data_IF_906925299749
#
_entry.id   IF_906925299749
#
_cell.length_a   1.000
_cell.length_b   1.000
_cell.length_c   1.000
_cell.angle_alpha   90.00
_cell.angle_beta   90.00
_cell.angle_gamma   90.00
#
_symmetry.space_group_name_H-M   'P 1'
#
loop_
_entity.id
_entity.type
_entity.pdbx_description
1 polymer ?
#
# COMPACT_ATOMS: atom_id res chain seq x y z
N UNK A 1 -7.41 -19.95 -1.32
CA UNK A 1 -7.83 -19.01 -1.81
C UNK A 1 -6.88 -18.85 -3.23
N UNK A 2 -7.28 -19.00 -4.79
CA UNK A 2 -6.27 -18.94 -5.36
C UNK A 2 -6.88 -17.62 -6.42
N UNK A 3 -5.99 -17.11 -6.96
CA UNK A 3 -5.91 -15.55 -7.08
C UNK A 3 -4.97 -15.40 -8.53
N UNK A 4 -5.84 -14.75 -9.48
CA UNK A 4 -5.25 -14.57 -11.05
C UNK A 4 -6.14 -14.63 -12.00
N UNK A 5 -5.43 -15.18 -13.45
CA UNK A 5 -6.32 -14.72 -14.18
C UNK A 5 -6.69 -16.38 -14.97
N UNK A 6 -7.92 -16.08 -15.61
CA UNK A 6 -8.20 -17.62 -16.30
C UNK A 6 -7.78 -17.46 -17.32
N UNK A 7 -6.78 -18.59 -17.81
CA UNK A 7 -6.13 -19.22 -18.80
C UNK A 7 -7.20 -20.04 -19.77
N UNK A 8 -7.83 -21.01 -19.34
CA UNK A 8 -9.29 -21.93 -19.66
C UNK A 8 -10.31 -22.53 -18.48
N UNK A 9 -11.60 -22.83 -19.13
CA UNK A 9 -12.50 -23.69 -18.64
C UNK A 9 -13.64 -24.09 -19.39
N UNK A 10 -13.62 -25.69 -18.93
CA UNK A 10 -14.74 -26.42 -18.67
C UNK A 10 -15.73 -26.73 -17.74
N UNK A 11 -16.56 -27.69 -18.41
CA UNK A 11 -17.57 -28.03 -16.96
C UNK A 11 -16.79 -28.71 -15.68
N UNK A 12 -15.61 -29.40 -15.61
CA UNK A 12 -15.32 -29.94 -15.14
C UNK A 12 -13.85 -29.21 -14.22
N UNK A 13 -13.00 -28.43 -15.06
CA UNK A 13 -11.83 -27.97 -14.50
C UNK A 13 -11.62 -26.35 -15.02
N UNK A 14 -10.82 -25.81 -14.34
CA UNK A 14 -10.25 -24.34 -14.58
C UNK A 14 -8.75 -24.12 -14.27
N UNK A 15 -8.50 -23.73 -15.45
CA UNK A 15 -6.58 -23.62 -15.51
C UNK A 15 -6.48 -22.37 -15.61
N UNK A 16 -5.82 -22.10 -14.38
CA UNK A 16 -5.75 -20.84 -13.91
C UNK A 16 -4.13 -20.47 -13.71
N UNK A 17 -4.13 -19.08 -14.84
CA UNK A 17 -2.26 -18.67 -14.33
C UNK A 17 -2.44 -17.68 -12.92
N UNK A 18 -1.67 -18.49 -11.62
CA UNK A 18 -1.94 -17.58 -10.66
C UNK A 18 -0.71 -16.74 -9.57
N UNK A 19 -1.55 -15.91 -9.38
CA UNK A 19 -0.60 -14.46 -8.53
C UNK A 19 -0.40 -14.66 -6.99
N UNK A 20 0.69 -14.35 -6.60
CA UNK A 20 0.75 -14.21 -4.91
C UNK A 20 -0.43 -12.99 -4.48
N UNK A 21 -0.40 -12.56 -3.31
CA UNK A 21 -1.05 -11.48 -2.65
C UNK A 21 -0.14 -9.97 -3.29
N UNK A 22 0.61 -10.48 -3.47
CA UNK A 22 1.70 -9.16 -4.06
C UNK A 22 1.55 -8.97 -5.17
N UNK A 23 0.79 -9.73 -5.91
CA UNK A 23 0.94 -9.71 -7.71
C UNK A 23 1.88 -10.18 -8.49
N UNK A 24 2.82 -11.55 -7.92
CA UNK A 24 3.73 -11.96 -8.51
C UNK A 24 3.32 -12.92 -8.97
N UNK A 25 3.53 -12.99 -10.14
CA UNK A 25 3.10 -15.25 -10.99
C UNK A 25 4.02 -16.01 -10.22
N UNK A 26 3.28 -17.07 -9.88
CA UNK A 26 3.48 -18.04 -9.14
C UNK A 26 3.98 -19.02 -9.70
N UNK A 27 2.38 -19.77 -11.40
CA UNK A 27 2.78 -20.55 -12.20
C UNK A 27 1.26 -21.00 -12.78
N UNK A 28 0.83 -21.95 -13.31
CA UNK A 28 -0.64 -22.38 -13.92
C UNK A 28 -1.32 -23.26 -12.50
N UNK A 29 -1.94 -23.26 -12.13
CA UNK A 29 -3.02 -24.57 -11.83
C UNK A 29 -4.38 -25.09 -12.47
N UNK A 30 -4.38 -26.33 -11.89
CA UNK A 30 -5.87 -26.76 -12.49
C UNK A 30 -6.57 -27.17 -11.58
N UNK A 31 -7.74 -26.76 -11.37
CA UNK A 31 -8.75 -26.68 -10.38
C UNK A 31 -9.80 -27.33 -10.98
N UNK A 32 -10.71 -28.12 -10.11
CA UNK A 32 -11.82 -28.60 -10.03
C UNK A 32 -13.14 -27.44 -10.05
N UNK A 33 -13.67 -27.76 -11.04
CA UNK A 33 -14.77 -26.22 -10.92
C UNK A 33 -16.07 -26.90 -9.70
N UNK A 34 -15.76 -28.15 -9.32
CA UNK A 34 -16.63 -28.61 -8.12
C UNK A 34 -16.28 -28.15 -6.86
N UNK A 35 -15.07 -28.07 -6.87
CA UNK A 35 -14.18 -27.49 -5.73
C UNK A 35 -14.24 -25.94 -5.26
N UNK A 36 -14.47 -25.25 -6.57
CA UNK A 36 -14.77 -23.38 -6.36
C UNK A 36 -16.37 -23.55 -5.72
N UNK A 37 -16.29 -22.67 -4.94
CA UNK A 37 -17.42 -22.41 -3.50
C UNK A 37 -18.06 -21.01 -4.16
N UNK A 38 -17.10 -19.63 -4.76
CA UNK A 38 -17.16 -18.48 -4.91
C UNK A 38 -16.06 -17.94 -5.31
N UNK A 39 -16.39 -16.96 -6.40
CA UNK A 39 -15.73 -16.13 -7.37
C UNK A 39 -15.98 -14.91 -7.35
N UNK A 40 -14.58 -14.32 -6.97
CA UNK A 40 -14.58 -12.88 -6.66
C UNK A 40 -14.22 -11.90 -7.77
N UNK A 41 -14.52 -10.84 -8.14
CA UNK A 41 -13.97 -10.27 -9.68
C UNK A 41 -14.26 -8.64 -8.95
N UNK A 42 -13.14 -7.74 -9.60
CA UNK A 42 -13.07 -6.52 -9.64
C UNK A 42 -13.59 -5.78 -8.46
N UNK A 43 -12.93 -6.50 -7.40
CA UNK A 43 -13.01 -5.82 -6.10
C UNK A 43 -11.82 -5.01 -5.40
N UNK A 44 -11.92 -4.23 -4.92
CA UNK A 44 -10.54 -3.34 -4.26
C UNK A 44 -9.64 -4.18 -3.95
N UNK A 45 -9.65 -5.80 -3.08
CA UNK A 45 -8.62 -6.10 -3.41
C UNK A 45 -7.51 -6.92 -4.91
N UNK A 46 -8.70 -7.48 -5.17
CA UNK A 46 -7.91 -7.97 -6.96
C UNK A 46 -7.47 -6.50 -7.74
N UNK A 47 -8.13 -5.50 -7.94
CA UNK A 47 -7.78 -4.82 -8.17
C UNK A 47 -6.00 -4.05 -7.99
N UNK A 48 -6.00 -3.80 -6.47
CA UNK A 48 -4.82 -3.99 -5.81
C UNK A 48 -3.83 -4.49 -6.30
N UNK A 49 -4.18 -6.02 -6.36
CA UNK A 49 -2.87 -7.08 -6.82
C UNK A 49 -2.70 -7.03 -8.87
N UNK A 50 -3.51 -7.04 -9.08
CA UNK A 50 -3.72 -6.31 -10.52
C UNK A 50 -2.57 -5.28 -11.12
N UNK A 51 -2.96 -3.68 -9.94
CA UNK A 51 -1.85 -3.15 -9.91
C UNK A 51 -0.56 -3.47 -9.80
N UNK A 52 -0.57 -4.40 -8.46
CA UNK A 52 1.27 -4.39 -8.42
C UNK A 52 1.80 -5.60 -9.37
N UNK A 53 0.86 -6.03 -10.08
CA UNK A 53 1.46 -6.92 -11.12
C UNK A 53 1.98 -6.32 -12.57
N UNK A 54 1.19 -5.07 -12.70
CA UNK A 54 1.69 -4.32 -14.05
C UNK A 54 2.78 -3.26 -13.25
N UNK A 55 2.88 -3.15 -12.14
CA UNK A 55 4.13 -1.98 -11.27
C UNK A 55 4.87 -2.52 -10.65
N UNK A 56 5.49 -4.10 -10.98
CA UNK A 56 6.20 -4.73 -10.11
C UNK A 56 7.74 -3.91 -9.70
N UNK A 57 8.57 -2.76 -10.62
CA UNK A 57 9.90 -2.32 -10.35
C UNK A 57 9.75 -1.03 -9.41
N UNK A 58 8.78 -0.34 -9.44
CA UNK A 58 8.47 0.70 -8.78
C UNK A 58 7.98 0.07 -6.88
N UNK A 59 7.32 -0.65 -7.03
CA UNK A 59 6.29 -1.65 -5.70
C UNK A 59 7.62 -2.08 -5.32
N UNK A 60 7.99 -2.47 -6.10
CA UNK A 60 9.12 -3.79 -5.30
C UNK A 60 10.37 -3.12 -5.47
N UNK A 61 10.87 -2.04 -5.84
CA UNK A 61 12.12 -1.16 -5.84
C UNK A 61 12.87 -0.82 -4.95
N UNK A 62 13.87 -0.88 -4.91
CA UNK A 62 15.05 -0.41 -3.95
C UNK A 62 14.02 0.86 -3.05
N UNK A 63 14.31 0.71 -1.30
CA UNK A 63 13.78 1.99 -0.83
C UNK A 63 14.48 3.10 -1.40
N UNK A 64 14.36 4.10 -1.75
CA UNK A 64 14.91 5.64 -1.80
C UNK A 64 15.31 5.87 -0.51
N UNK A 65 16.72 5.65 -0.39
CA UNK A 65 16.93 6.44 0.95
C UNK A 65 16.88 7.93 0.86
N UNK A 66 16.27 8.75 1.89
CA UNK A 66 15.77 9.94 1.85
C UNK A 66 16.81 10.66 1.86
N UNK A 67 17.06 11.85 0.55
CA UNK A 67 18.14 12.10 0.00
C UNK A 67 18.39 13.54 1.31
N UNK A 68 19.60 13.05 1.72
CA UNK A 68 19.95 13.79 3.06
C UNK A 68 19.59 13.48 3.79
N UNK A 69 19.68 12.20 4.68
CA UNK A 69 19.16 11.49 5.74
C UNK A 69 20.94 10.93 6.08
N UNK A 70 21.59 11.91 7.09
CA UNK A 70 23.03 11.27 7.89
C UNK A 70 22.14 10.73 8.87
N UNK A 71 23.33 9.85 9.55
CA UNK A 71 22.96 9.29 10.97
C UNK A 71 22.38 9.94 11.98
N UNK A 72 22.88 11.35 12.24
CA UNK A 72 22.39 11.98 13.22
C UNK A 72 20.49 12.60 13.23
N UNK A 73 19.74 11.80 12.14
CA UNK A 73 18.26 12.27 11.88
C UNK A 73 17.67 11.31 12.52
N UNK A 74 18.02 10.25 12.76
CA UNK A 74 17.83 8.96 13.35
C UNK A 74 16.23 9.18 14.41
N UNK A 75 15.74 10.26 15.40
CA UNK A 75 14.95 10.01 16.04
C UNK A 75 13.51 10.50 15.24
N UNK A 76 12.29 10.15 15.87
CA UNK A 76 11.48 9.86 15.30
C UNK A 76 10.96 11.45 15.11
N UNK A 77 11.30 12.79 15.71
CA UNK A 77 10.86 14.10 15.66
C UNK A 77 11.63 14.55 14.67
N UNK A 78 13.03 13.82 14.09
CA UNK A 78 13.77 14.69 12.75
C UNK A 78 13.11 13.51 11.79
N UNK A 79 12.77 12.66 11.65
CA UNK A 79 12.25 11.48 10.66
C UNK A 79 10.69 12.43 10.56
N UNK A 80 9.76 12.99 11.16
CA UNK A 80 8.71 13.62 11.03
C UNK A 80 8.50 14.81 10.42
N UNK A 81 9.64 15.62 11.02
CA UNK A 81 9.98 17.14 10.19
C UNK A 81 10.52 17.23 8.93
N UNK A 82 11.42 16.11 8.20
CA UNK A 82 12.04 16.11 6.73
C UNK A 82 10.42 15.26 6.32
N UNK A 83 9.90 14.42 6.71
CA UNK A 83 8.79 13.94 5.83
C UNK A 83 7.98 15.10 5.68
N UNK A 84 7.89 16.05 6.81
CA UNK A 84 6.85 17.22 6.52
C UNK A 84 7.36 18.10 4.96
N UNK A 85 8.42 18.00 5.23
CA UNK A 85 9.33 19.13 4.22
C UNK A 85 9.22 18.58 3.12
N UNK A 86 9.38 17.12 2.78
CA UNK A 86 10.12 16.52 1.32
C UNK A 86 8.37 16.03 0.90
N UNK A 87 7.55 16.28 1.58
CA UNK A 87 5.68 16.38 1.71
C UNK A 87 5.80 14.20 1.47
N UNK A 88 6.17 13.67 1.83
CA UNK A 88 6.31 12.00 1.66
C UNK A 88 5.58 11.25 2.45
N UNK A 89 5.18 10.63 1.67
CA UNK A 89 4.17 9.82 1.93
C UNK A 89 5.00 8.16 3.11
N UNK A 90 4.67 8.04 4.47
CA UNK A 90 5.01 7.62 5.35
C UNK A 90 4.05 6.67 6.07
N UNK A 91 4.75 5.21 6.40
CA UNK A 91 3.85 4.52 7.44
C UNK A 91 4.54 4.79 8.84
N UNK A 92 3.67 4.89 9.75
CA UNK A 92 3.83 5.10 11.44
C UNK A 92 3.56 3.70 12.10
N UNK A 93 4.13 2.87 12.41
CA UNK A 93 3.30 2.28 13.97
C UNK A 93 3.47 2.72 15.06
N UNK A 94 2.52 3.17 15.81
CA UNK A 94 2.36 3.35 17.23
C UNK A 94 2.68 1.94 18.35
N UNK A 95 2.91 2.36 19.23
CA UNK A 95 2.55 1.77 20.93
C UNK A 95 1.83 1.11 20.97
N UNK A 96 0.50 0.99 20.44
CA UNK A 96 -0.65 0.51 20.70
C UNK A 96 -0.93 -0.43 19.42
N UNK A 97 0.22 -1.38 18.87
CA UNK A 97 0.09 -1.95 17.76
C UNK A 97 -0.81 -1.03 16.30
N UNK A 98 -1.12 0.22 16.40
CA UNK A 98 -1.78 0.20 14.75
C UNK A 98 -0.70 1.11 14.02
N UNK A 99 -1.17 1.01 12.59
CA UNK A 99 -0.44 1.42 11.88
C UNK A 99 -1.48 2.12 10.48
N UNK A 100 -0.49 3.61 10.72
CA UNK A 100 -1.48 4.64 10.08
C UNK A 100 -0.04 4.57 8.34
N UNK A 101 -0.80 4.95 7.40
CA UNK A 101 -0.22 5.70 6.13
C UNK A 101 -0.67 6.53 6.06
N UNK A 102 0.47 7.97 6.04
CA UNK A 102 -0.31 9.42 5.99
C UNK A 102 1.14 10.79 5.15
N UNK A 103 0.63 11.69 5.36
CA UNK A 103 1.50 12.79 4.89
C UNK A 103 1.06 12.93 6.50
N UNK A 104 2.59 14.06 6.92
CA UNK A 104 2.75 14.82 7.99
C UNK A 104 2.45 16.05 7.92
N UNK A 105 0.75 16.66 8.34
CA UNK A 105 0.24 17.94 8.10
C UNK A 105 1.06 19.38 8.88
N UNK A 106 1.04 18.72 10.32
CA UNK A 106 1.12 19.43 11.05
C UNK A 106 2.31 18.63 12.13
N UNK A 107 3.52 18.91 12.93
CA UNK A 107 4.08 19.04 13.84
C UNK A 107 4.28 20.06 14.76
N UNK A 108 4.10 19.70 16.40
CA UNK A 108 4.91 20.48 17.21
C UNK A 108 5.72 19.11 18.10
N UNK A 109 6.15 19.90 19.29
CA UNK A 109 7.07 19.08 20.22
C UNK A 109 6.43 18.25 20.56
N UNK A 110 5.22 18.15 20.77
CA UNK A 110 4.12 17.01 21.51
C UNK A 110 3.10 16.14 20.43
N UNK A 111 2.80 16.72 19.59
CA UNK A 111 1.76 16.65 18.88
C UNK A 111 1.95 16.61 16.86
N UNK A 112 1.65 15.53 16.87
CA UNK A 112 1.86 15.24 15.25
C UNK A 112 -0.26 15.05 14.61
N UNK A 113 0.07 15.93 14.02
CA UNK A 113 -1.64 15.60 12.69
C UNK A 113 -0.94 15.23 11.14
N UNK A 114 -1.58 14.00 11.29
CA UNK A 114 -1.49 13.25 10.36
C UNK A 114 -2.22 13.25 9.12
N UNK A 115 -2.27 13.22 8.03
CA UNK A 115 -3.28 13.34 6.76
C UNK A 115 -3.63 11.58 6.67
N UNK A 116 -4.15 10.49 6.42
CA UNK A 116 -4.32 9.22 6.16
C UNK A 116 -4.79 9.13 5.26
N UNK A 117 -4.36 7.70 4.88
CA UNK A 117 -4.71 6.93 3.71
C UNK A 117 -4.92 5.59 3.95
N UNK A 118 -6.09 5.01 3.38
CA UNK A 118 -6.21 3.52 3.67
C UNK A 118 -5.22 3.22 2.82
N UNK A 119 -4.51 1.31 2.88
CA UNK A 119 -4.13 0.85 1.67
C UNK A 119 -4.37 0.76 0.28
N UNK A 120 -5.48 1.11 -0.23
CA UNK A 120 -6.12 1.22 -0.98
C UNK A 120 -6.35 3.18 -1.76
N UNK A 121 -5.24 3.64 -1.13
CA UNK A 121 -5.34 5.29 -1.26
C UNK A 121 -6.36 6.02 -1.17
N UNK A 122 -7.24 5.97 -0.81
CA UNK A 122 -8.45 6.52 -0.04
C UNK A 122 -8.38 7.15 0.74
N UNK A 123 -8.64 8.46 0.71
CA UNK A 123 -8.52 9.26 2.36
C UNK A 123 -9.39 9.04 2.99
N UNK A 124 -8.78 8.81 4.34
CA UNK A 124 -9.11 8.25 5.31
C UNK A 124 -9.02 9.18 6.47
N UNK A 125 -9.40 10.56 6.35
CA UNK A 125 -9.12 12.04 6.92
C UNK A 125 -7.92 12.20 7.70
N UNK A 126 -7.78 12.66 9.09
CA UNK A 126 -6.99 13.29 9.65
C UNK A 126 -6.89 12.80 10.93
N UNK A 127 -5.33 12.41 11.12
CA UNK A 127 -5.34 11.35 12.65
C UNK A 127 -4.02 12.57 13.69
N UNK A 128 -4.82 12.70 15.15
CA UNK A 128 -3.96 13.35 15.70
C UNK A 128 -3.53 12.22 17.29
N UNK A 129 -2.23 12.73 17.06
CA UNK A 129 -1.46 11.38 17.95
C UNK A 129 -0.51 12.68 18.78
N UNK A 130 0.24 11.98 20.19
CA UNK A 130 1.22 12.23 20.27
C UNK A 130 2.77 11.97 19.79
N UNK A 131 3.31 12.58 19.81
CA UNK A 131 4.64 12.02 18.73
C UNK A 131 5.43 10.75 19.88
N UNK A 132 5.70 10.82 21.15
CA UNK A 132 5.72 9.98 21.88
C UNK A 132 5.25 8.21 21.53
N UNK A 133 3.70 8.45 20.99
CA UNK A 133 3.10 6.98 20.82
C UNK A 133 3.61 6.60 20.09
N UNK A 134 4.84 6.82 18.87
CA UNK A 134 5.00 6.61 17.65
C UNK A 134 6.46 5.96 17.81
N UNK A 135 6.11 4.07 17.68
CA UNK A 135 7.16 3.37 17.65
C UNK A 135 8.39 3.24 16.73
N UNK A 136 7.99 3.29 15.63
CA UNK A 136 8.34 3.50 14.10
C UNK A 136 8.26 4.31 13.24
N UNK A 137 8.96 4.79 12.34
CA UNK A 137 8.82 5.69 11.16
C UNK A 137 9.30 4.82 9.69
N UNK A 138 8.44 4.59 8.82
CA UNK A 138 9.00 3.66 7.84
C UNK A 138 8.45 4.55 6.82
N UNK A 139 10.15 4.97 5.97
CA UNK A 139 9.64 6.26 5.21
C UNK A 139 9.29 5.50 3.57
N UNK A 140 9.62 4.32 3.14
CA UNK A 140 9.28 3.52 2.33
C UNK A 140 9.71 2.15 2.39
N UNK A 141 8.16 1.47 2.04
CA UNK A 141 8.17 0.37 1.49
C UNK A 141 7.25 0.30 0.83
N UNK A 142 6.94 -1.57 0.47
CA UNK A 142 6.13 -1.83 -0.79
C UNK A 142 4.54 -1.10 -0.42
N UNK A 143 4.05 -1.30 0.44
CA UNK A 143 2.86 -0.43 0.55
C UNK A 143 2.69 0.87 0.58
N UNK A 144 3.18 2.29 0.97
CA UNK A 144 4.12 3.38 0.68
C UNK A 144 3.89 3.61 -0.41
N UNK A 145 5.14 2.91 -1.18
CA UNK A 145 4.89 3.35 -2.44
C UNK A 145 3.76 2.71 -3.14
N UNK A 146 2.76 1.41 -3.17
CA UNK A 146 2.14 1.43 -3.76
C UNK A 146 0.71 2.19 -4.03
N UNK A 147 0.40 3.04 -2.27
CA UNK A 147 -0.35 3.69 -2.02
C UNK A 147 -0.04 5.36 -3.02
N UNK A 148 1.29 5.48 -2.75
CA UNK A 148 1.99 6.80 -3.72
C UNK A 148 1.45 6.75 -5.04
N UNK A 149 1.52 5.61 -5.88
CA UNK A 149 1.30 5.67 -7.36
C UNK A 149 -0.42 5.38 -7.25
N UNK A 150 -0.67 5.01 -6.88
CA UNK A 150 -2.37 4.78 -6.62
C UNK A 150 -2.75 6.19 -6.72
N UNK A 151 -2.49 6.70 -6.03
CA UNK A 151 -3.17 8.62 -5.53
C UNK A 151 -2.85 8.82 -7.46
N UNK A 152 -1.22 8.76 -7.21
CA UNK A 152 -1.06 9.14 -8.76
C UNK A 152 -1.86 9.29 -9.95
N UNK A 153 -2.29 7.71 -9.72
CA UNK A 153 -3.17 7.31 -11.20
C UNK A 153 -4.45 7.68 -11.03
N UNK A 154 -4.99 7.73 -9.77
CA UNK A 154 -6.30 8.43 -9.28
C UNK A 154 -6.88 9.52 -9.67
N UNK A 155 -5.86 10.24 -9.82
CA UNK A 155 -5.60 11.67 -10.24
C UNK A 155 -5.81 12.14 -11.14
N UNK A 156 -5.49 11.21 -12.18
CA UNK A 156 -5.30 10.69 -13.52
C UNK A 156 -6.78 10.41 -14.13
N UNK A 157 -7.22 9.36 -13.83
CA UNK A 157 -8.57 8.32 -13.82
C UNK A 157 -9.44 8.96 -12.42
N UNK A 158 -10.12 10.22 -13.13
CA UNK A 158 -11.31 10.99 -12.61
C UNK A 158 -12.51 9.98 -12.17
N UNK A 159 -13.76 10.43 -11.22
CA UNK A 159 -14.40 9.59 -10.38
C UNK A 159 -14.97 8.88 -11.25
N UNK A 160 -15.73 7.82 -11.09
CA UNK A 160 -16.38 7.12 -12.05
C UNK A 160 -17.57 7.72 -12.38
N UNK A 161 -18.01 8.21 -13.89
CA UNK A 161 -19.20 8.37 -14.55
C UNK A 161 -20.38 7.44 -13.79
N UNK A 162 -21.22 8.46 -13.06
CA UNK A 162 -22.40 7.79 -13.08
C UNK A 162 -23.27 7.31 -14.43
#
# INVERSE_FOLDING_TARGET
>A
MFLGYVLSHNAELLLLRTLTRQGLPTGVQTLSMHTVTQVHFDDRYVRLIEFKEHNPEVVYGLPAAPDGITNDDLSVPSLLQKALEARQLLQLDTYSDTSFYGYVARLTEDELLLEVYTQFAEADGHSVMDVDSIRSVVWSNEDTRTIELLRKQGTILGPPKE
#
